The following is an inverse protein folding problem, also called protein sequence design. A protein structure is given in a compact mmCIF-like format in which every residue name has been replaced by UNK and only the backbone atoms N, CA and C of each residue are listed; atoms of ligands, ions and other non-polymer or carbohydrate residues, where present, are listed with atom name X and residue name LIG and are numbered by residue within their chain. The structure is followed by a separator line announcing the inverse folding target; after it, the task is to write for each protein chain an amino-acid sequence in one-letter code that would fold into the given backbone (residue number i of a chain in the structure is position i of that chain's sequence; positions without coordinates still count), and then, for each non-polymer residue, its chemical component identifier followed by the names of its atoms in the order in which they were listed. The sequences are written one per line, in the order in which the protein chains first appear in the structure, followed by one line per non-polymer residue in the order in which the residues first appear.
data_IF_153797210870
#
_entry.id   IF_153797210870
#
_cell.length_a   1.000
_cell.length_b   1.000
_cell.length_c   1.000
_cell.angle_alpha   90.00
_cell.angle_beta   90.00
_cell.angle_gamma   90.00
#
_symmetry.space_group_name_H-M   'P 1'
#
loop_
_entity.id
_entity.type
_entity.pdbx_description
1 polymer ?
#
# COMPACT_ATOMS: atom_id res chain seq x y z
N UNK A 1 -3.33 16.07 1.92
CA UNK A 1 -2.26 15.52 2.73
C UNK A 1 -0.81 15.31 3.10
N UNK A 2 0.06 14.89 1.93
CA UNK A 2 1.05 15.09 2.17
C UNK A 2 1.59 16.53 2.34
N UNK A 3 1.60 17.82 1.87
CA UNK A 3 1.79 18.75 2.50
C UNK A 3 1.59 19.09 3.55
N UNK A 4 0.77 18.84 4.66
CA UNK A 4 0.15 19.34 5.84
C UNK A 4 1.32 17.85 6.81
N UNK A 5 2.01 16.53 6.20
CA UNK A 5 2.20 15.66 7.01
C UNK A 5 4.10 16.15 7.04
N UNK A 6 4.56 17.33 6.14
CA UNK A 6 5.67 17.34 5.88
C UNK A 6 5.71 18.57 6.68
N UNK A 7 4.75 19.19 7.07
CA UNK A 7 4.31 20.81 8.03
C UNK A 7 4.27 19.97 9.23
N UNK A 8 3.82 19.07 9.67
CA UNK A 8 3.51 18.70 11.15
C UNK A 8 5.28 18.10 11.12
N UNK A 9 6.05 17.23 10.10
CA UNK A 9 6.71 16.19 10.37
C UNK A 9 8.06 16.71 9.63
N UNK A 10 8.64 17.96 9.78
CA UNK A 10 9.79 18.21 8.58
C UNK A 10 11.20 17.73 9.13
N UNK A 11 11.59 17.09 9.76
CA UNK A 11 12.77 15.98 10.02
C UNK A 11 12.35 14.84 9.33
N UNK A 12 11.42 14.48 8.97
CA UNK A 12 11.01 12.96 8.43
C UNK A 12 10.89 13.03 6.73
N UNK A 13 11.17 11.91 6.05
CA UNK A 13 12.09 12.11 4.45
C UNK A 13 10.58 11.35 4.13
N UNK A 14 10.37 12.65 3.11
CA UNK A 14 8.42 12.71 2.68
C UNK A 14 9.19 12.69 1.28
N UNK A 15 9.01 11.21 0.34
CA UNK A 15 8.51 10.72 -1.16
C UNK A 15 7.01 10.88 -1.33
N UNK A 16 7.09 11.61 -2.61
CA UNK A 16 5.78 11.66 -3.46
C UNK A 16 6.16 10.53 -4.31
N UNK A 17 5.65 9.49 -4.88
CA UNK A 17 5.27 8.76 -5.82
C UNK A 17 3.84 7.94 -5.83
N UNK A 18 3.62 7.18 -6.84
CA UNK A 18 2.45 6.17 -7.08
C UNK A 18 3.34 4.73 -6.54
N UNK A 19 2.08 4.22 -6.03
CA UNK A 19 2.31 3.03 -5.41
C UNK A 19 3.08 1.72 -6.19
N UNK A 20 2.43 2.05 -7.54
CA UNK A 20 2.62 0.98 -8.78
C UNK A 20 4.41 1.43 -9.30
N UNK A 21 4.62 2.68 -8.87
CA UNK A 21 6.27 2.90 -8.91
C UNK A 21 7.42 2.58 -7.94
N UNK A 22 7.31 1.96 -6.73
CA UNK A 22 7.63 1.64 -6.07
C UNK A 22 9.57 0.88 -6.61
N UNK A 23 9.44 1.07 -7.50
CA UNK A 23 10.71 -0.08 -7.91
C UNK A 23 12.01 1.20 -8.31
N UNK A 24 11.46 2.74 -8.01
CA UNK A 24 12.60 3.70 -7.64
C UNK A 24 12.76 4.35 -6.52
N UNK A 25 12.93 3.59 -5.59
CA UNK A 25 13.09 3.74 -3.98
C UNK A 25 14.45 2.57 -4.16
N UNK A 26 15.46 2.99 -3.48
CA UNK A 26 16.75 2.54 -3.61
C UNK A 26 17.37 1.93 -2.50
N UNK A 27 16.62 1.87 -1.24
CA UNK A 27 16.90 1.63 -0.03
C UNK A 27 15.69 0.55 0.05
N UNK A 28 16.41 -0.28 1.10
CA UNK A 28 15.98 -1.62 2.42
C UNK A 28 15.55 -1.13 3.32
N UNK A 29 14.39 -1.24 3.52
CA UNK A 29 13.69 -1.42 4.95
C UNK A 29 13.29 -2.70 5.89
N UNK A 30 12.91 -2.34 6.91
CA UNK A 30 12.58 -3.82 8.18
C UNK A 30 11.57 -3.67 8.57
N UNK A 31 10.68 -2.68 8.34
CA UNK A 31 9.43 -2.82 8.09
C UNK A 31 8.57 -1.60 7.07
N UNK A 32 7.69 -2.31 6.19
CA UNK A 32 6.72 -1.40 5.04
C UNK A 32 5.31 -1.11 5.83
N UNK A 33 4.39 -0.09 5.97
CA UNK A 33 3.55 -0.67 6.20
C UNK A 33 2.59 0.24 5.07
N UNK A 34 1.54 -0.59 4.77
CA UNK A 34 0.29 -0.21 4.21
C UNK A 34 -0.88 -0.33 4.93
N UNK A 35 -1.42 1.51 5.04
CA UNK A 35 -2.27 1.46 6.12
C UNK A 35 -3.47 2.12 4.98
N UNK A 36 -4.27 0.85 5.10
CA UNK A 36 -5.69 1.57 4.19
C UNK A 36 -5.71 2.08 2.92
N UNK A 37 -4.17 1.69 2.51
CA UNK A 37 -3.85 2.14 0.80
C UNK A 37 -3.34 1.03 -0.61
N UNK A 38 -3.34 0.00 0.33
CA UNK A 38 -3.16 -1.06 -0.81
C UNK A 38 -4.19 -1.38 -1.92
N UNK A 39 -5.46 -1.59 -1.01
CA UNK A 39 -6.44 -2.03 -1.21
C UNK A 39 -7.37 -1.27 -2.67
N UNK A 40 -6.93 -0.18 -2.51
CA UNK A 40 -7.34 1.01 -4.35
C UNK A 40 -6.34 0.26 -5.01
N UNK A 41 -5.57 -0.76 -5.32
CA UNK A 41 -5.23 -1.24 -6.59
C UNK A 41 -6.05 -1.52 -6.93
N UNK A 42 -6.21 -1.89 -8.69
CA UNK A 42 -7.63 -1.74 -9.22
C UNK A 42 -7.98 -3.30 -9.43
N UNK A 43 -6.59 -3.47 -10.21
CA UNK A 43 -6.74 -5.18 -10.55
C UNK A 43 -5.46 -5.95 -9.62
N UNK A 44 -5.77 -7.32 -10.14
CA UNK A 44 -4.55 -8.80 -9.27
C UNK A 44 -3.16 -8.21 -9.75
N UNK A 45 -3.19 -7.94 -11.20
CA UNK A 45 -1.70 -7.36 -11.33
C UNK A 45 -1.22 -6.48 -10.99
N UNK A 46 -1.91 -5.55 -10.74
CA UNK A 46 -1.29 -4.56 -9.92
C UNK A 46 -0.62 -4.89 -8.23
N UNK A 47 -1.69 -5.85 -7.60
CA UNK A 47 -1.31 -5.48 -6.48
C UNK A 47 -0.01 -6.38 -6.50
N UNK A 48 0.06 -7.93 -7.31
CA UNK A 48 0.92 -8.66 -7.23
C UNK A 48 1.92 -7.69 -7.75
N UNK A 49 2.19 -7.00 -8.81
CA UNK A 49 3.26 -6.20 -9.19
C UNK A 49 3.89 -5.24 -8.04
N UNK A 50 3.00 -4.82 -7.59
CA UNK A 50 3.36 -3.79 -6.19
C UNK A 50 3.71 -4.65 -4.96
N UNK A 51 3.57 -5.85 -4.66
CA UNK A 51 4.08 -6.90 -3.61
C UNK A 51 5.08 -7.30 -4.09
N UNK A 52 5.91 -7.95 -5.07
CA UNK A 52 6.89 -8.21 -6.10
C UNK A 52 7.62 -7.11 -5.77
N UNK A 53 7.34 -5.85 -6.04
CA UNK A 53 8.44 -4.75 -5.84
C UNK A 53 8.39 -4.07 -4.38
N UNK A 54 7.77 -4.68 -3.50
CA UNK A 54 7.83 -4.30 -2.17
C UNK A 54 8.90 -5.38 -1.49
N UNK A 55 8.63 -6.85 -2.26
CA UNK A 55 9.67 -7.53 -1.16
C UNK A 55 11.07 -7.41 -2.07
N UNK A 56 10.79 -6.67 -3.00
CA UNK A 56 12.57 -6.17 -3.36
C UNK A 56 13.38 -5.24 -2.53
N UNK A 57 12.20 -4.44 -1.41
CA UNK A 57 12.28 -3.08 -0.71
C UNK A 57 12.76 -3.70 0.39
N UNK A 58 12.35 -5.14 1.24
CA UNK A 58 12.32 -5.37 2.27
C UNK A 58 13.65 -5.94 2.40
N UNK A 59 14.22 -6.04 3.84
CA UNK A 59 15.37 -6.89 3.81
C UNK A 59 15.21 -7.93 4.76
N UNK A 60 16.24 -9.20 4.73
CA UNK A 60 16.00 -10.74 5.19
C UNK A 60 15.31 -10.47 6.80
N UNK A 61 14.12 -10.84 6.67
CA UNK A 61 13.57 -11.12 8.20
C UNK A 61 12.77 -9.96 8.55
N UNK A 62 12.18 -8.70 7.64
CA UNK A 62 11.72 -7.83 7.73
C UNK A 62 10.18 -8.20 7.94
N UNK A 63 9.30 -7.09 7.97
CA UNK A 63 7.89 -7.41 7.71
C UNK A 63 7.11 -6.34 6.93
N UNK A 64 5.95 -6.73 6.51
CA UNK A 64 4.84 -5.99 5.86
C UNK A 64 3.66 -6.14 6.52
N UNK A 65 3.60 -4.79 7.07
CA UNK A 65 2.50 -4.60 7.69
C UNK A 65 1.18 -4.13 6.56
N UNK A 66 -0.04 -4.90 6.70
CA UNK A 66 -1.21 -4.50 5.40
C UNK A 66 -2.39 -4.33 6.85
N UNK A 67 -3.47 -3.29 6.38
CA UNK A 67 -4.21 -3.15 6.89
C UNK A 67 -4.85 -2.37 5.43
N UNK A 68 -6.36 -4.09 4.95
CA UNK A 68 -6.62 -3.19 4.36
C UNK A 68 -8.54 -3.55 4.54
N UNK A 69 -9.13 -2.72 3.63
CA UNK A 69 -10.80 -2.84 3.68
C UNK A 69 -11.40 -4.13 3.81
N UNK A 70 -12.25 -4.40 4.79
CA UNK A 70 -12.85 -5.76 4.74
C UNK A 70 -13.68 -6.23 3.63
N UNK A 71 -13.66 -7.10 2.35
CA UNK A 71 -14.55 -7.17 1.11
C UNK A 71 -15.75 -7.61 1.65
N UNK A 72 -15.44 -8.32 2.72
CA UNK A 72 -16.52 -9.47 3.34
C UNK A 72 -17.51 -8.98 4.28
N UNK A 73 -17.30 -7.85 4.90
CA UNK A 73 -17.65 -7.23 5.71
C UNK A 73 -19.15 -6.60 5.06
N UNK A 74 -19.91 -6.46 6.12
CA UNK A 74 -21.62 -6.06 5.70
C UNK A 74 -22.01 -5.03 4.57
N UNK A 75 -21.43 -3.99 5.07
CA UNK A 75 -21.27 -3.14 4.71
C UNK A 75 -20.68 -2.83 2.75
N UNK A 76 -19.33 -3.73 2.79
CA UNK A 76 -19.18 -3.92 1.37
C UNK A 76 -19.49 -5.01 0.84
N UNK A 77 -20.24 -6.01 1.42
CA UNK A 77 -20.74 -7.17 0.71
C UNK A 77 -21.58 -6.64 -0.19
N UNK A 78 -22.53 -6.29 0.68
CA UNK A 78 -24.29 -5.87 -0.23
C UNK A 78 -23.30 -4.56 -1.36
N UNK A 79 -22.47 -4.03 -1.30
CA UNK A 79 -22.25 -3.00 -2.54
C UNK A 79 -21.60 -3.51 -3.78
N UNK A 80 -20.47 -4.76 -3.55
CA UNK A 80 -20.02 -6.38 -4.47
C UNK A 80 -20.94 -6.98 -5.11
N UNK A 81 -21.96 -7.56 -3.91
CA UNK A 81 -22.85 -8.65 -4.62
C UNK A 81 -23.50 -8.07 -5.81
N UNK A 82 -23.77 -6.78 -6.29
CA UNK A 82 -24.44 -6.94 -7.45
C UNK A 82 -23.66 -7.32 -8.27
N UNK A 83 -22.08 -7.06 -8.68
CA UNK A 83 -21.77 -7.23 -9.34
C UNK A 83 -21.21 -8.60 -10.56
N UNK A 84 -21.20 -9.78 -9.30
CA UNK A 84 -21.39 -10.89 -9.69
C UNK A 84 -22.69 -11.84 -10.27
N UNK A 85 -23.74 -11.45 -10.43
CA UNK A 85 -24.39 -11.92 -11.53
C UNK A 85 -24.56 -11.13 -12.70
#
# INVERSE_FOLDING_TARGET
MINEAKLEYPSHNFKVLDMTNLDKLDKKYDFIFFIASFHHLKNQEERQGVLQKTLKLINKGGFIFMTNWNLLSEINSKRYQEITK
#
